data_IF_713443133300
#
_entry.id   IF_713443133300
#
_cell.length_a   1.000
_cell.length_b   1.000
_cell.length_c   1.000
_cell.angle_alpha   90.00
_cell.angle_beta   90.00
_cell.angle_gamma   90.00
#
_symmetry.space_group_name_H-M   'P 1'
#
loop_
_entity.id
_entity.type
_entity.pdbx_description
1 polymer ?
#
# COMPACT_ATOMS: atom_id res chain seq x y z
N UNK A 1 35.30 -36.04 -69.57
CA UNK A 1 35.36 -34.84 -69.48
C UNK A 1 34.35 -34.73 -68.21
N UNK A 2 34.94 -33.98 -66.68
CA UNK A 2 34.09 -33.68 -65.92
C UNK A 2 33.85 -34.16 -64.84
N UNK A 3 34.68 -35.29 -63.84
CA UNK A 3 35.10 -34.50 -62.74
C UNK A 3 34.48 -34.24 -61.18
N UNK A 4 34.98 -35.36 -60.60
CA UNK A 4 34.98 -35.71 -58.94
C UNK A 4 33.49 -35.27 -58.34
N UNK A 5 33.52 -36.81 -57.19
CA UNK A 5 33.00 -36.71 -56.00
C UNK A 5 32.04 -35.94 -55.56
N UNK A 6 31.24 -35.86 -54.07
CA UNK A 6 31.40 -36.52 -52.97
C UNK A 6 30.54 -37.25 -52.76
N UNK A 7 30.36 -38.78 -51.67
CA UNK A 7 30.09 -39.50 -51.03
C UNK A 7 30.32 -38.90 -49.64
N UNK A 8 29.81 -38.73 -48.43
CA UNK A 8 30.12 -38.60 -47.37
C UNK A 8 28.94 -38.59 -46.70
N UNK A 9 27.89 -39.76 -46.42
CA UNK A 9 27.90 -41.13 -45.45
C UNK A 9 26.75 -40.58 -44.16
N UNK A 10 26.23 -41.30 -44.19
CA UNK A 10 25.02 -40.99 -43.56
C UNK A 10 25.33 -42.14 -42.03
N UNK A 11 24.73 -40.81 -40.58
CA UNK A 11 24.98 -41.84 -39.40
C UNK A 11 23.64 -41.21 -39.25
N UNK A 12 22.70 -41.80 -38.29
CA UNK A 12 21.53 -41.89 -37.57
C UNK A 12 21.70 -41.91 -36.23
N UNK A 13 21.27 -40.87 -35.49
CA UNK A 13 21.42 -40.57 -34.13
C UNK A 13 21.00 -39.10 -33.26
N UNK A 14 20.40 -39.09 -32.94
CA UNK A 14 19.53 -37.58 -32.07
C UNK A 14 19.62 -36.29 -32.15
N UNK A 15 18.88 -35.98 -33.08
CA UNK A 15 18.96 -34.60 -33.36
C UNK A 15 18.44 -34.12 -31.81
N UNK A 16 19.48 -33.21 -31.12
CA UNK A 16 18.84 -32.80 -29.68
C UNK A 16 18.29 -31.27 -30.08
N UNK A 17 16.91 -31.29 -30.18
CA UNK A 17 16.04 -29.95 -30.17
C UNK A 17 16.36 -29.98 -29.06
N UNK A 18 17.20 -28.68 -28.82
CA UNK A 18 17.57 -27.65 -28.10
C UNK A 18 16.44 -26.84 -27.21
N UNK A 19 15.29 -27.38 -26.72
CA UNK A 19 14.54 -26.94 -26.22
C UNK A 19 15.02 -25.72 -25.18
N UNK A 20 15.47 -24.55 -25.54
CA UNK A 20 15.85 -23.35 -24.98
C UNK A 20 13.98 -23.35 -24.27
N UNK A 21 14.43 -23.46 -22.91
CA UNK A 21 13.29 -23.14 -21.93
C UNK A 21 14.30 -21.99 -21.38
N UNK A 22 13.75 -20.64 -22.82
CA UNK A 22 13.82 -19.99 -21.99
C UNK A 22 12.99 -19.12 -21.19
N UNK A 23 13.02 -19.39 -19.85
CA UNK A 23 12.51 -19.14 -18.48
C UNK A 23 12.56 -17.66 -18.39
N UNK A 24 11.48 -16.92 -19.20
CA UNK A 24 11.09 -15.52 -18.87
C UNK A 24 11.19 -15.09 -17.77
N UNK A 25 11.54 -14.24 -17.17
CA UNK A 25 11.69 -14.47 -15.40
C UNK A 25 10.60 -13.49 -15.38
N UNK A 26 9.15 -13.91 -15.30
CA UNK A 26 7.80 -13.06 -15.11
C UNK A 26 7.87 -12.48 -13.95
N UNK A 27 8.89 -11.33 -13.80
CA UNK A 27 8.71 -10.60 -12.71
C UNK A 27 7.40 -9.56 -13.12
N UNK A 28 5.87 -10.38 -12.90
CA UNK A 28 4.63 -10.45 -12.38
C UNK A 28 4.82 -9.59 -11.49
N UNK A 29 4.38 -8.60 -11.71
CA UNK A 29 3.76 -7.17 -10.06
C UNK A 29 2.95 -8.22 -9.45
N UNK A 30 3.60 -8.78 -8.26
CA UNK A 30 2.12 -9.67 -7.75
C UNK A 30 0.78 -8.21 -7.10
N UNK A 31 -0.09 -8.23 -7.39
CA UNK A 31 -0.72 -7.50 -6.40
C UNK A 31 -0.93 -7.75 -5.19
N UNK A 32 -1.02 -6.71 -4.15
CA UNK A 32 -1.28 -7.26 -3.04
C UNK A 32 -1.90 -8.17 -2.79
N UNK A 33 -2.48 -8.54 -1.66
CA UNK A 33 -3.30 -9.80 -0.84
C UNK A 33 -4.38 -8.73 -0.35
N UNK A 34 -5.88 -9.12 -0.69
CA UNK A 34 -6.62 -8.49 0.45
C UNK A 34 -6.06 -8.85 1.99
N UNK A 35 -6.26 -7.67 2.75
CA UNK A 35 -6.30 -7.24 4.32
C UNK A 35 -7.07 -8.33 4.43
N UNK A 36 -6.36 -9.34 5.38
CA UNK A 36 -7.38 -10.14 6.38
C UNK A 36 -6.84 -9.79 8.12
N UNK A 37 -7.89 -9.95 8.68
CA UNK A 37 -8.22 -9.76 10.05
C UNK A 37 -8.72 -8.22 10.02
N UNK A 38 -8.79 -7.59 10.83
CA UNK A 38 -8.84 -6.42 11.39
C UNK A 38 -8.04 -5.33 10.30
N UNK A 39 -8.23 -4.32 9.48
CA UNK A 39 -7.67 -3.10 8.83
C UNK A 39 -6.61 -2.38 9.57
N UNK A 40 -5.61 -2.20 9.39
CA UNK A 40 -4.47 -1.41 10.48
C UNK A 40 -3.63 0.01 9.22
N UNK A 41 -3.63 0.82 9.75
CA UNK A 41 -3.03 1.98 9.10
C UNK A 41 -2.04 2.52 10.11
N UNK A 42 -0.81 2.75 9.23
CA UNK A 42 0.42 3.82 10.03
C UNK A 42 1.13 4.97 8.51
N UNK A 43 2.17 5.04 9.35
CA UNK A 43 2.78 6.28 8.48
C UNK A 43 4.01 5.48 7.89
N UNK A 44 4.89 5.82 7.49
CA UNK A 44 6.08 5.07 6.87
C UNK A 44 7.31 6.18 6.91
N UNK A 45 8.26 6.01 6.79
CA UNK A 45 9.42 6.85 6.49
C UNK A 45 9.44 7.61 5.56
N UNK A 46 8.91 7.42 4.13
CA UNK A 46 8.91 8.21 3.14
C UNK A 46 7.26 9.13 3.67
N UNK A 47 6.80 9.47 3.92
CA UNK A 47 5.49 10.35 4.37
C UNK A 47 4.31 9.59 3.89
N UNK A 48 4.03 8.20 3.39
CA UNK A 48 3.12 7.66 3.24
C UNK A 48 2.01 7.06 4.09
N UNK A 49 1.08 6.70 4.22
CA UNK A 49 0.24 5.83 4.93
C UNK A 49 0.11 4.46 4.24
N UNK A 50 0.30 3.61 4.80
CA UNK A 50 0.23 2.37 4.69
C UNK A 50 -1.20 1.50 5.09
N UNK A 51 -1.61 0.87 4.33
CA UNK A 51 -2.65 0.05 4.84
C UNK A 51 -2.09 -1.67 5.02
N UNK A 52 -2.72 -2.24 5.94
CA UNK A 52 -2.47 -3.74 5.89
C UNK A 52 -3.53 -4.36 6.83
N UNK A 53 -3.88 -5.55 6.77
CA UNK A 53 -4.39 -6.71 7.16
C UNK A 53 -3.67 -6.94 8.77
N UNK A 54 -4.24 -7.20 9.84
CA UNK A 54 -3.69 -7.61 11.38
C UNK A 54 -3.20 -9.24 11.02
N UNK A 55 -3.41 -9.79 10.33
CA UNK A 55 -2.86 -11.72 10.33
C UNK A 55 -2.08 -11.82 8.97
N UNK A 56 -1.93 -10.66 7.95
CA UNK A 56 -0.87 -10.80 6.58
C UNK A 56 -0.63 -9.54 6.25
N UNK A 57 0.60 -8.75 7.47
CA UNK A 57 0.75 -7.09 6.92
C UNK A 57 1.89 -7.07 6.26
N UNK A 58 2.39 -8.25 5.55
CA UNK A 58 3.43 -8.53 4.84
C UNK A 58 2.94 -8.60 3.16
N UNK A 59 1.63 -9.28 3.17
CA UNK A 59 1.42 -9.24 2.08
C UNK A 59 0.53 -8.65 1.33
N UNK A 60 -0.26 -7.85 2.04
CA UNK A 60 -1.44 -7.02 2.12
C UNK A 60 -1.21 -5.75 2.35
N UNK A 61 0.16 -5.32 2.63
CA UNK A 61 0.65 -3.80 2.65
C UNK A 61 0.15 -3.15 1.17
N UNK A 62 -0.39 -1.89 1.59
CA UNK A 62 -0.55 -0.46 0.36
C UNK A 62 0.00 0.48 0.92
N UNK A 63 0.47 1.25 0.14
CA UNK A 63 1.04 2.60 0.18
C UNK A 63 0.28 3.23 -0.55
N UNK A 64 -0.01 4.81 -0.04
CA UNK A 64 -1.37 5.61 -0.49
C UNK A 64 0.09 7.03 0.09
N UNK A 65 0.15 8.10 -0.93
CA UNK A 65 1.01 9.42 -0.31
C UNK A 65 -0.45 10.12 0.42
N UNK A 66 -0.10 11.06 1.21
CA UNK A 66 -0.29 11.84 1.64
C UNK A 66 -1.21 12.97 0.95
N UNK A 67 -1.87 13.80 0.98
CA UNK A 67 -2.25 15.08 -0.18
C UNK A 67 -3.02 15.71 0.87
N UNK A 68 -2.57 17.19 1.14
CA UNK A 68 -3.55 18.40 1.39
C UNK A 68 -2.71 19.02 2.70
N UNK A 69 -1.18 18.11 2.61
CA UNK A 69 -0.38 18.38 3.71
C UNK A 69 0.15 20.03 3.21
N UNK A 70 0.60 20.88 4.14
CA UNK A 70 1.71 22.33 3.91
C UNK A 70 2.86 21.79 3.46
N UNK A 71 3.96 22.70 2.76
CA UNK A 71 5.06 22.64 2.21
C UNK A 71 5.49 22.11 3.64
N UNK A 72 6.47 20.89 3.57
CA UNK A 72 7.97 20.70 4.56
C UNK A 72 6.85 19.85 5.94
N UNK A 73 6.13 19.33 5.50
CA UNK A 73 5.02 18.61 7.00
C UNK A 73 5.30 16.62 6.88
N UNK A 74 5.66 16.37 7.63
CA UNK A 74 5.65 14.96 7.76
C UNK A 74 4.44 14.37 8.86
N UNK A 75 3.87 13.29 8.70
CA UNK A 75 3.12 12.74 9.17
C UNK A 75 3.23 12.01 10.01
N UNK A 76 3.43 12.29 11.81
CA UNK A 76 3.65 11.71 12.75
C UNK A 76 3.16 10.44 13.52
N UNK A 77 1.77 10.45 13.18
CA UNK A 77 0.62 9.81 14.22
C UNK A 77 -0.53 9.49 13.17
N UNK A 78 -1.34 8.63 13.70
CA UNK A 78 -2.52 8.35 13.18
C UNK A 78 -3.35 7.50 14.17
N UNK A 79 -4.79 8.36 14.43
CA UNK A 79 -5.80 7.43 15.29
C UNK A 79 -7.20 7.19 15.07
N UNK A 80 -7.55 6.45 15.16
CA UNK A 80 -9.56 6.42 15.11
C UNK A 80 -9.70 7.48 16.49
N UNK A 81 -10.56 8.05 15.93
CA UNK A 81 -11.63 8.70 16.65
C UNK A 81 -12.39 8.48 17.40
N UNK A 82 -12.61 8.27 18.92
CA UNK A 82 -14.09 7.55 19.43
C UNK A 82 -15.17 7.22 19.47
N UNK A 83 -15.51 8.83 18.81
CA UNK A 83 -16.83 9.53 18.34
C UNK A 83 -17.69 9.09 17.39
N UNK A 84 -16.90 8.97 16.20
CA UNK A 84 -17.19 9.68 14.58
C UNK A 84 -16.56 8.26 14.02
N UNK A 85 -15.32 7.23 14.29
CA UNK A 85 -14.82 6.93 13.64
C UNK A 85 -13.86 6.92 12.28
N UNK A 86 -13.80 8.50 12.51
CA UNK A 86 -12.88 8.96 11.31
C UNK A 86 -11.32 8.93 11.75
N UNK A 87 -10.47 8.49 10.66
CA UNK A 87 -8.90 8.74 11.11
C UNK A 87 -8.10 9.94 11.51
N UNK A 88 -7.69 9.94 12.21
CA UNK A 88 -7.42 11.56 12.69
C UNK A 88 -6.03 10.88 12.50
N UNK A 89 -4.87 12.76 12.33
CA UNK A 89 -3.65 12.55 11.69
C UNK A 89 -2.92 13.86 12.47
N UNK A 90 -1.64 13.75 12.99
CA UNK A 90 -0.83 14.72 13.44
C UNK A 90 0.31 14.22 12.48
N UNK A 91 0.90 16.13 12.39
CA UNK A 91 1.77 16.42 11.61
C UNK A 91 3.10 16.60 12.77
N UNK A 92 4.34 16.58 12.20
CA UNK A 92 5.40 17.17 12.69
C UNK A 92 5.38 18.80 12.85
N UNK A 93 4.74 19.51 12.80
CA UNK A 93 4.36 20.72 12.98
C UNK A 93 2.96 21.07 13.74
N UNK A 94 2.28 20.40 14.73
CA UNK A 94 1.60 20.04 15.65
C UNK A 94 0.12 20.90 15.18
N UNK A 95 -0.28 20.31 13.50
CA UNK A 95 -1.36 20.30 12.77
C UNK A 95 -2.35 19.13 12.89
N UNK A 96 -3.39 19.31 13.12
CA UNK A 96 -4.60 18.23 13.32
C UNK A 96 -5.11 18.03 11.97
N UNK A 97 -5.03 16.61 11.28
CA UNK A 97 -5.91 16.61 9.91
C UNK A 97 -6.77 15.14 9.83
N UNK A 98 -8.08 15.41 9.69
CA UNK A 98 -8.90 14.26 9.30
C UNK A 98 -8.41 13.86 7.98
N UNK A 99 -8.07 12.32 8.27
CA UNK A 99 -7.93 11.66 6.44
C UNK A 99 -9.21 10.96 6.08
N UNK A 100 -9.60 11.07 4.99
CA UNK A 100 -10.53 10.28 4.04
C UNK A 100 -9.84 9.45 3.20
N UNK A 101 -10.28 8.03 3.88
CA UNK A 101 -9.80 6.78 3.04
C UNK A 101 -10.25 6.26 1.97
N UNK A 102 -10.29 6.69 1.00
CA UNK A 102 -10.98 6.64 -0.56
C UNK A 102 -10.29 4.48 -0.61
N UNK A 103 -10.94 3.69 -1.27
CA UNK A 103 -10.82 1.98 -1.43
C UNK A 103 -9.15 2.13 -2.74
N UNK A 104 -9.11 3.51 -4.05
CA UNK A 104 -8.43 4.03 -4.34
C UNK A 104 -7.60 4.51 -4.93
N UNK A 105 -7.84 6.05 -4.24
CA UNK A 105 -6.96 7.22 -4.44
C UNK A 105 -6.38 7.58 -3.23
N UNK A 106 -5.42 8.14 -3.40
CA UNK A 106 -4.47 8.37 -2.35
C UNK A 106 -5.55 9.45 -1.48
N UNK A 107 -5.14 9.43 0.02
CA UNK A 107 -5.93 10.16 0.98
C UNK A 107 -6.03 11.26 1.11
N UNK A 108 -7.38 12.11 0.96
CA UNK A 108 -7.31 13.85 0.98
C UNK A 108 -7.61 13.90 3.19
N UNK A 109 -6.40 14.89 3.14
CA UNK A 109 -6.97 15.71 4.31
C UNK A 109 -7.48 17.07 4.56
N UNK A 110 -8.06 17.06 5.51
CA UNK A 110 -8.94 18.26 5.46
C UNK A 110 -8.17 19.51 7.06
N UNK A 111 -7.94 19.89 7.35
CA UNK A 111 -7.64 20.39 8.43
C UNK A 111 -8.78 19.99 9.52
N UNK A 112 -8.87 20.10 10.63
CA UNK A 112 -9.90 19.92 11.87
C UNK A 112 -9.62 21.47 12.05
N UNK A 113 -10.86 22.46 11.88
CA UNK A 113 -11.11 23.07 11.87
C UNK A 113 -11.69 23.91 12.88
N UNK A 114 -12.22 22.47 14.05
CA UNK A 114 -13.14 23.08 14.91
C UNK A 114 -12.82 21.82 15.93
N UNK A 115 -12.12 21.97 17.02
CA UNK A 115 -12.51 21.05 18.58
C UNK A 115 -12.79 21.81 19.15
N UNK A 116 -14.72 21.57 19.19
CA UNK A 116 -14.93 22.38 20.52
C UNK A 116 -14.20 22.72 21.69
N UNK A 117 -14.59 23.18 22.48
CA UNK A 117 -13.19 23.27 23.74
C UNK A 117 -13.90 22.38 24.46
N UNK A 118 -12.88 21.32 25.43
CA UNK A 118 -13.31 20.29 26.44
C UNK A 118 -14.56 20.62 27.24
N UNK A 119 -14.57 22.32 27.61
CA UNK A 119 -15.70 22.96 28.33
C UNK A 119 -16.72 23.03 27.62
N UNK A 120 -17.22 23.26 26.64
CA UNK A 120 -18.55 22.60 25.44
C UNK A 120 -19.46 21.67 25.69
N UNK A 121 -18.17 20.40 26.23
CA UNK A 121 -18.43 19.09 25.68
C UNK A 121 -18.41 17.96 27.24
N UNK A 122 -18.68 18.66 28.32
CA UNK A 122 -18.70 17.73 29.59
C UNK A 122 -20.04 17.47 30.24
N UNK A 123 -21.22 18.46 29.63
CA UNK A 123 -22.60 18.21 29.72
C UNK A 123 -23.14 16.82 29.17
N UNK A 124 -22.90 16.14 28.06
CA UNK A 124 -22.94 14.86 28.03
C UNK A 124 -22.56 14.00 28.03
N UNK A 125 -21.08 14.14 29.00
CA UNK A 125 -20.56 13.26 29.24
C UNK A 125 -20.67 12.04 30.46
N UNK A 126 -21.39 12.98 31.38
CA UNK A 126 -22.06 12.44 32.50
C UNK A 126 -23.50 11.93 31.87
N UNK A 127 -24.32 12.61 31.56
CA UNK A 127 -25.44 12.30 31.14
C UNK A 127 -25.85 10.93 30.80
N UNK A 128 -25.27 9.82 29.19
CA UNK A 128 -24.86 8.73 28.76
C UNK A 128 -24.20 7.43 29.63
N UNK A 129 -24.00 7.44 31.12
CA UNK A 129 -23.66 6.10 31.74
C UNK A 129 -24.74 6.50 32.71
N UNK A 130 -25.74 6.32 32.64
CA UNK A 130 -26.98 6.20 34.01
C UNK A 130 -27.66 5.25 32.50
#
# INVERSE_FOLDING_TARGET
MNKFARAALIAPGMTTIALAFGACTMNTPVSPEAPRGRTMYATTQDNKMAKFGSENPNTSATTLAFSGMASGETMIGLDFGPRDGKLYGVSNQNRMYTIDVPRARSPSLAPVRSVLPWSARRSDWISTQR
#
